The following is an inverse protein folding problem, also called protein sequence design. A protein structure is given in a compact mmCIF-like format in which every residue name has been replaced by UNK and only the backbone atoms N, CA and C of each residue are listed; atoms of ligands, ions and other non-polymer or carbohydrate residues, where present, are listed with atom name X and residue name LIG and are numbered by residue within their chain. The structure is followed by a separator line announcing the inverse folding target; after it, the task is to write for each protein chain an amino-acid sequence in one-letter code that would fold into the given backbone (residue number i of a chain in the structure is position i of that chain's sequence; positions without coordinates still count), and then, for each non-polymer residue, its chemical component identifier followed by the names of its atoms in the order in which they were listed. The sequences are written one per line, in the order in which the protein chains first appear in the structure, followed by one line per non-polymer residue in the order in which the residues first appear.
data_IF_374498635624
#
_entry.id   IF_374498635624
#
_cell.length_a   1.000
_cell.length_b   1.000
_cell.length_c   1.000
_cell.angle_alpha   90.00
_cell.angle_beta   90.00
_cell.angle_gamma   90.00
#
_symmetry.space_group_name_H-M   'P 1'
#
loop_
_entity.id
_entity.type
_entity.pdbx_description
1 polymer ?
#
# COMPACT_ATOMS: atom_id res chain seq x y z
N UNK A 1 19.58 -5.13 34.01
CA UNK A 1 18.46 -4.76 33.37
C UNK A 1 19.38 -3.61 32.82
N UNK A 2 19.87 -3.29 31.45
CA UNK A 2 20.29 -2.45 30.57
C UNK A 2 19.37 -1.29 30.77
N UNK A 3 19.63 0.37 31.02
CA UNK A 3 18.78 1.58 31.01
C UNK A 3 19.03 1.68 29.26
N UNK A 4 17.81 1.88 28.71
CA UNK A 4 17.87 2.11 27.70
C UNK A 4 18.15 3.00 26.99
N UNK A 5 17.71 4.17 28.30
CA UNK A 5 18.18 5.92 28.08
C UNK A 5 19.80 6.06 28.35
N UNK A 6 20.42 5.09 28.82
CA UNK A 6 22.05 4.65 28.87
C UNK A 6 22.57 4.41 27.72
N UNK A 7 22.33 3.43 27.05
CA UNK A 7 22.38 2.92 25.83
C UNK A 7 22.76 4.40 24.74
N UNK A 8 21.21 4.65 24.35
CA UNK A 8 21.08 6.21 23.63
C UNK A 8 21.89 7.26 24.30
N UNK A 9 22.58 7.19 25.36
CA UNK A 9 23.47 8.17 25.65
C UNK A 9 22.16 9.72 26.04
N UNK A 10 21.11 9.66 26.63
CA UNK A 10 20.18 10.92 26.61
C UNK A 10 19.65 10.90 28.05
N UNK A 11 19.45 11.69 28.61
CA UNK A 11 18.33 11.55 29.73
C UNK A 11 17.19 10.96 29.81
N UNK A 12 16.53 9.89 30.78
CA UNK A 12 15.02 9.06 30.87
C UNK A 12 14.15 10.37 30.59
N UNK A 13 14.36 11.94 31.02
CA UNK A 13 13.74 13.30 31.06
C UNK A 13 13.73 13.97 29.25
N UNK A 14 14.17 12.81 28.41
CA UNK A 14 14.50 13.67 27.26
C UNK A 14 13.08 13.54 26.40
N UNK A 15 13.33 14.46 25.74
CA UNK A 15 12.23 14.30 24.36
C UNK A 15 12.18 13.59 23.39
N UNK A 16 11.12 13.27 23.00
CA UNK A 16 11.09 12.61 21.86
C UNK A 16 12.00 12.49 20.71
N UNK A 17 12.25 14.02 20.49
CA UNK A 17 13.04 14.63 19.24
C UNK A 17 14.71 14.25 19.59
N UNK A 18 15.13 13.96 21.12
CA UNK A 18 16.17 14.21 21.38
C UNK A 18 16.57 12.77 21.27
N UNK A 19 15.63 12.29 21.59
CA UNK A 19 15.57 10.34 21.30
C UNK A 19 15.88 9.90 20.02
N UNK A 20 15.03 10.64 18.66
CA UNK A 20 14.92 10.47 17.22
C UNK A 20 16.51 10.85 17.23
N UNK A 21 16.91 11.97 17.44
CA UNK A 21 18.16 12.57 17.25
C UNK A 21 19.82 11.92 17.44
N UNK A 22 20.02 11.37 18.91
CA UNK A 22 20.98 10.54 19.39
C UNK A 22 20.57 9.61 18.64
N UNK A 23 19.74 8.48 18.37
CA UNK A 23 18.93 7.11 17.65
C UNK A 23 19.94 7.42 16.22
N UNK A 24 19.62 8.24 15.80
CA UNK A 24 19.78 8.82 14.38
C UNK A 24 21.53 8.89 14.21
N UNK A 25 22.16 9.56 15.33
CA UNK A 25 23.34 9.75 15.18
C UNK A 25 24.35 8.60 15.46
N UNK A 26 23.80 7.52 16.21
CA UNK A 26 24.07 6.58 16.81
C UNK A 26 24.31 5.20 15.90
N UNK A 27 23.07 4.99 15.11
CA UNK A 27 22.63 4.12 13.38
C UNK A 27 23.59 4.77 12.91
N UNK A 28 24.03 6.06 12.08
CA UNK A 28 24.71 6.41 11.18
C UNK A 28 26.35 6.17 11.87
N UNK A 29 26.68 6.54 13.02
CA UNK A 29 28.12 6.25 13.41
C UNK A 29 28.49 4.30 13.54
N UNK A 30 27.31 3.24 13.84
CA UNK A 30 27.42 2.23 13.87
C UNK A 30 26.77 1.37 12.39
N UNK A 31 26.33 2.09 11.57
CA UNK A 31 26.07 1.77 10.10
C UNK A 31 26.52 0.46 9.86
N UNK A 32 26.13 -0.66 9.19
CA UNK A 32 27.16 -1.79 8.35
C UNK A 32 27.98 -1.32 7.11
N UNK A 33 26.85 -0.31 6.56
CA UNK A 33 27.53 0.27 5.41
C UNK A 33 28.44 1.33 5.75
N UNK A 34 28.67 2.01 6.55
CA UNK A 34 29.99 2.61 6.82
C UNK A 34 30.95 2.20 7.44
N UNK A 35 31.03 1.14 7.85
CA UNK A 35 32.29 0.33 8.34
C UNK A 35 32.73 -1.32 7.60
N UNK A 36 32.31 -1.25 6.38
CA UNK A 36 32.61 -2.49 5.52
C UNK A 36 33.87 -2.63 5.36
N UNK A 37 34.66 -1.58 5.75
CA UNK A 37 36.33 -1.30 5.59
C UNK A 37 36.87 -1.64 7.61
N UNK A 38 36.12 -1.92 8.13
CA UNK A 38 36.70 -2.20 9.54
C UNK A 38 37.11 -3.05 10.10
N UNK A 39 38.06 -3.48 11.09
CA UNK A 39 37.78 -5.38 11.48
C UNK A 39 37.00 -5.28 12.54
N UNK A 40 36.45 -4.25 13.05
CA UNK A 40 35.59 -4.45 14.42
C UNK A 40 34.18 -4.47 13.76
N UNK A 41 34.05 -4.67 13.02
CA UNK A 41 32.53 -4.97 12.09
C UNK A 41 31.56 -5.81 13.03
N UNK A 42 31.50 -7.02 13.72
CA UNK A 42 31.22 -7.64 14.01
C UNK A 42 30.50 -6.28 15.72
N UNK A 43 31.79 -6.04 16.31
CA UNK A 43 31.23 -5.00 17.68
C UNK A 43 30.32 -3.90 17.45
N UNK A 44 30.50 -3.33 16.10
CA UNK A 44 29.69 -2.43 15.21
C UNK A 44 28.33 -2.71 15.25
N UNK A 45 28.21 -3.83 14.59
CA UNK A 45 26.83 -4.62 14.43
C UNK A 45 26.14 -5.09 15.76
N UNK A 46 26.93 -5.46 17.66
CA UNK A 46 26.55 -5.64 18.13
C UNK A 46 26.12 -4.06 18.88
N UNK A 47 27.17 -3.21 18.82
CA UNK A 47 26.11 -1.96 19.59
C UNK A 47 24.92 -1.90 18.92
N UNK A 48 25.24 -2.18 17.35
CA UNK A 48 23.67 -1.19 16.28
C UNK A 48 22.53 -2.01 16.61
N UNK A 49 22.47 -2.94 17.19
CA UNK A 49 21.22 -3.63 17.72
C UNK A 49 20.90 -3.26 19.14
N UNK A 50 22.20 -3.15 20.03
CA UNK A 50 21.30 -2.65 21.35
C UNK A 50 20.77 -1.08 20.77
N UNK A 51 21.83 -0.44 20.27
CA UNK A 51 20.94 0.80 19.75
C UNK A 51 19.50 0.70 19.98
N UNK A 52 19.45 -0.25 18.47
CA UNK A 52 17.79 -0.13 17.81
C UNK A 52 17.49 -1.05 19.15
N UNK A 53 17.80 -1.83 20.16
CA UNK A 53 16.64 -2.19 20.78
C UNK A 53 16.22 -1.45 21.66
N UNK A 54 17.08 -0.46 22.06
CA UNK A 54 16.62 0.75 23.77
C UNK A 54 15.96 1.86 22.85
N UNK A 55 16.11 1.78 21.42
CA UNK A 55 14.97 2.79 20.85
C UNK A 55 13.69 2.18 20.85
N UNK A 56 13.84 0.75 20.49
CA UNK A 56 12.24 0.41 20.55
C UNK A 56 11.44 0.22 21.88
N UNK A 57 12.41 -0.03 23.15
CA UNK A 57 11.47 -0.31 24.15
C UNK A 57 11.36 1.23 25.02
N UNK A 58 11.95 2.30 24.66
CA UNK A 58 11.60 3.78 24.85
C UNK A 58 10.35 3.86 24.00
N UNK A 59 10.34 4.02 22.94
CA UNK A 59 9.51 4.46 22.02
C UNK A 59 8.17 3.96 22.41
N UNK A 60 7.86 2.12 23.08
CA UNK A 60 7.25 1.59 23.31
C UNK A 60 7.10 1.74 24.58
N UNK A 61 7.83 2.16 25.64
CA UNK A 61 7.23 2.61 27.61
C UNK A 61 6.27 3.80 27.16
N UNK A 62 6.89 5.28 26.42
CA UNK A 62 6.04 6.15 26.16
C UNK A 62 4.62 6.05 25.19
N UNK A 63 4.91 5.15 23.95
CA UNK A 63 3.63 4.37 23.63
C UNK A 63 2.35 4.14 24.19
N UNK A 64 3.06 3.44 25.34
CA UNK A 64 1.81 2.38 25.94
C UNK A 64 2.01 3.54 27.31
N UNK A 65 2.24 4.46 27.59
CA UNK A 65 2.13 5.62 28.83
C UNK A 65 1.64 6.76 28.68
N UNK A 66 0.90 7.17 27.08
CA UNK A 66 0.79 8.17 27.24
C UNK A 66 0.05 8.03 25.89
N UNK A 67 -1.26 7.95 25.31
CA UNK A 67 -2.13 8.76 23.85
C UNK A 67 -2.08 7.93 22.86
N UNK A 68 -2.69 7.19 22.17
CA UNK A 68 -2.77 6.70 21.08
C UNK A 68 -2.57 7.86 19.73
N UNK A 69 -1.07 8.25 19.06
CA UNK A 69 -1.63 9.03 18.27
C UNK A 69 -0.62 8.43 17.16
N UNK A 70 -0.95 8.05 16.51
CA UNK A 70 -0.50 8.13 14.45
C UNK A 70 0.99 7.88 14.24
N UNK A 71 1.15 6.10 14.22
CA UNK A 71 2.46 5.76 14.14
C UNK A 71 2.99 6.34 12.49
N UNK A 72 3.78 7.47 12.46
CA UNK A 72 4.96 7.96 11.62
C UNK A 72 5.88 7.49 11.51
N UNK A 73 5.73 6.33 10.83
CA UNK A 73 6.98 5.07 10.22
C UNK A 73 7.59 5.55 8.82
N UNK A 74 8.37 6.90 8.19
CA UNK A 74 9.53 6.88 7.35
C UNK A 74 10.93 6.62 7.56
N UNK A 75 11.33 5.87 6.89
CA UNK A 75 11.86 5.11 5.68
C UNK A 75 12.52 4.02 5.35
N UNK A 76 12.32 3.51 4.69
CA UNK A 76 13.07 3.07 3.85
C UNK A 76 12.74 2.81 2.11
N UNK A 77 13.23 3.18 1.36
CA UNK A 77 12.83 3.67 -0.11
C UNK A 77 12.92 1.95 -0.82
N UNK A 78 11.71 1.57 -0.69
CA UNK A 78 11.26 -0.12 -1.02
C UNK A 78 10.01 -0.06 -1.43
N UNK A 79 9.52 -0.05 -2.77
CA UNK A 79 7.71 0.00 -3.39
C UNK A 79 6.91 -0.54 -1.97
N UNK A 80 6.45 0.69 -1.28
CA UNK A 80 5.30 0.64 -0.11
C UNK A 80 4.28 0.31 -0.16
N UNK A 81 3.86 -1.28 -0.56
CA UNK A 81 2.35 -1.56 -0.47
C UNK A 81 1.90 -1.18 0.99
N UNK A 82 1.11 -0.52 1.22
CA UNK A 82 0.50 -0.28 2.67
C UNK A 82 0.12 -1.37 3.16
N UNK A 83 0.42 -2.00 4.19
CA UNK A 83 0.58 -3.20 4.62
C UNK A 83 -0.27 -2.99 5.71
N UNK A 84 -1.77 -2.97 5.10
CA UNK A 84 -2.92 -3.28 6.48
C UNK A 84 -3.16 -4.66 7.02
N UNK A 85 -2.83 -4.51 8.21
CA UNK A 85 -2.69 -5.95 9.46
C UNK A 85 -4.18 -5.90 9.21
N UNK A 86 -4.98 -6.58 9.23
CA UNK A 86 -6.35 -6.67 9.06
C UNK A 86 -6.22 -8.09 10.68
N UNK A 87 -6.66 -7.75 11.67
CA UNK A 87 -6.92 -8.89 12.74
C UNK A 87 -8.43 -8.50 12.83
N UNK A 88 -8.92 -9.85 12.51
CA UNK A 88 -10.54 -10.09 12.77
C UNK A 88 -10.97 -10.93 13.74
N UNK A 89 -12.01 -11.21 14.96
CA UNK A 89 -12.52 -11.45 15.87
C UNK A 89 -13.01 -12.76 15.19
N UNK A 90 -13.67 -12.92 14.51
CA UNK A 90 -14.99 -13.78 14.02
C UNK A 90 -14.56 -14.53 12.43
N UNK A 91 -13.84 -14.35 11.92
CA UNK A 91 -13.31 -14.80 10.71
C UNK A 91 -12.81 -16.02 10.94
N UNK A 92 -13.77 -16.83 9.76
CA UNK A 92 -13.40 -18.35 9.64
C UNK A 92 -11.84 -18.81 9.51
N UNK A 93 -11.58 -19.93 9.70
CA UNK A 93 -9.63 -20.00 9.55
C UNK A 93 -8.95 -20.09 8.35
N UNK A 94 -10.16 -19.89 7.70
CA UNK A 94 -9.91 -20.17 6.18
C UNK A 94 -9.45 -18.83 6.19
N UNK A 95 -10.37 -17.71 6.26
CA UNK A 95 -10.68 -16.01 6.10
C UNK A 95 -9.54 -15.74 6.39
N UNK A 96 -8.74 -16.20 7.82
CA UNK A 96 -7.66 -16.06 8.56
C UNK A 96 -6.47 -15.96 7.89
N UNK A 97 -6.18 -17.32 7.30
CA UNK A 97 -5.05 -17.85 6.15
C UNK A 97 -5.58 -16.98 5.04
N UNK A 98 -6.17 -16.45 4.66
CA UNK A 98 -6.41 -15.89 3.63
C UNK A 98 -5.52 -13.99 3.72
N UNK A 99 -6.16 -13.82 4.89
CA UNK A 99 -5.45 -12.00 5.09
C UNK A 99 -4.21 -12.70 5.26
N UNK A 100 -3.47 -13.34 6.03
CA UNK A 100 -2.13 -13.98 6.18
C UNK A 100 -1.54 -14.00 4.74
N UNK A 101 -1.76 -14.91 3.82
CA UNK A 101 -1.50 -14.72 2.43
C UNK A 101 -1.74 -13.20 1.83
N UNK A 102 -2.71 -12.63 1.80
CA UNK A 102 -2.67 -10.90 1.81
C UNK A 102 -1.42 -10.23 1.93
N UNK A 103 -1.18 -10.35 3.74
CA UNK A 103 -0.42 -9.70 3.64
C UNK A 103 1.26 -9.97 3.82
N UNK A 104 1.23 -11.04 3.28
CA UNK A 104 2.33 -11.62 2.25
C UNK A 104 2.42 -11.74 1.00
N UNK A 105 1.60 -10.56 0.27
CA UNK A 105 1.11 -10.62 -1.05
C UNK A 105 1.45 -11.64 -1.45
N UNK A 106 1.02 -12.70 -1.18
CA UNK A 106 0.51 -14.22 -2.09
C UNK A 106 -0.46 -14.58 -2.56
N UNK A 107 -0.86 -13.57 -3.72
CA UNK A 107 -2.57 -13.51 -3.66
C UNK A 107 -3.25 -14.26 -4.48
N UNK A 108 -2.29 -15.45 -5.22
CA UNK A 108 -2.64 -16.34 -5.78
C UNK A 108 -3.34 -17.68 -4.78
N UNK A 109 -2.18 -17.59 -3.66
CA UNK A 109 -2.31 -18.60 -2.58
C UNK A 109 -3.43 -17.99 -1.51
N UNK A 110 -3.86 -16.73 -1.44
CA UNK A 110 -5.55 -16.28 -0.78
C UNK A 110 -6.39 -16.58 -1.26
N UNK A 111 -6.46 -16.49 -3.29
CA UNK A 111 -7.27 -17.04 -4.09
C UNK A 111 -8.16 -18.58 -3.88
N UNK A 112 -6.55 -19.32 -3.55
CA UNK A 112 -6.99 -20.86 -3.46
C UNK A 112 -7.63 -20.87 -2.42
N UNK A 113 -7.30 -20.44 -1.63
CA UNK A 113 -7.73 -20.60 0.32
C UNK A 113 -9.45 -19.99 -0.23
N UNK A 114 -9.26 -19.17 -0.54
CA UNK A 114 -10.56 -18.56 -0.05
C UNK A 114 -11.66 -19.12 -1.49
N UNK A 115 -11.39 -19.95 -2.73
CA UNK A 115 -11.89 -21.33 -3.32
C UNK A 115 -12.78 -21.88 -2.60
N UNK A 116 -11.84 -22.47 -1.75
CA UNK A 116 -12.21 -23.86 -0.92
C UNK A 116 -13.52 -23.76 0.41
N UNK A 117 -13.79 -21.84 0.14
CA UNK A 117 -14.87 -21.46 0.45
C UNK A 117 -16.27 -21.99 -0.03
N UNK A 118 -17.20 -22.77 0.73
CA UNK A 118 -18.59 -22.83 -0.37
C UNK A 118 -19.52 -21.52 -0.18
N UNK A 119 -20.28 -21.52 -1.32
CA UNK A 119 -20.94 -20.30 -1.38
C UNK A 119 -21.93 -19.64 -0.33
N UNK A 120 -22.46 -20.79 0.59
CA UNK A 120 -23.13 -20.50 1.59
C UNK A 120 -22.79 -19.44 2.74
N UNK A 121 -21.09 -19.91 2.62
CA UNK A 121 -20.04 -19.23 3.80
C UNK A 121 -19.58 -17.80 3.80
N UNK A 122 -20.21 -17.33 2.37
CA UNK A 122 -19.21 -16.13 1.88
C UNK A 122 -20.06 -14.89 2.27
N UNK A 123 -19.27 -14.13 2.84
CA UNK A 123 -20.12 -12.89 4.09
C UNK A 123 -19.41 -12.15 3.11
N UNK A 124 -19.68 -10.40 3.18
CA UNK A 124 -19.30 -9.33 2.87
C UNK A 124 -17.62 -9.10 3.05
N UNK A 125 -17.03 -10.11 3.85
CA UNK A 125 -15.82 -10.07 3.92
C UNK A 125 -14.59 -11.09 3.25
N UNK A 126 -15.58 -12.25 2.92
CA UNK A 126 -15.11 -12.99 1.93
C UNK A 126 -14.92 -12.10 0.66
N UNK A 127 -16.13 -11.57 -0.05
CA UNK A 127 -16.19 -10.52 -1.07
C UNK A 127 -14.69 -9.79 -0.73
N UNK A 128 -14.60 -9.19 0.07
CA UNK A 128 -13.18 -7.80 0.26
C UNK A 128 -12.40 -8.78 0.29
N UNK A 129 -11.82 -9.64 0.76
CA UNK A 129 -10.47 -10.42 0.32
C UNK A 129 -10.26 -10.89 -0.93
N UNK A 130 -11.22 -11.37 -1.37
CA UNK A 130 -11.16 -11.74 -2.96
C UNK A 130 -10.96 -10.61 -3.74
N UNK A 131 -11.77 -9.10 -3.48
CA UNK A 131 -11.07 -8.05 -4.13
C UNK A 131 -9.92 -7.94 -4.30
N UNK A 132 -9.81 -7.61 -2.71
CA UNK A 132 -7.91 -7.22 -2.59
C UNK A 132 -7.25 -8.17 -3.21
N UNK A 133 -7.33 -9.89 -3.56
CA UNK A 133 -6.48 -10.61 -3.91
C UNK A 133 -6.50 -10.80 -5.35
N UNK A 134 -8.01 -10.30 -5.68
CA UNK A 134 -7.98 -10.02 -7.27
C UNK A 134 -7.05 -8.80 -7.41
N UNK A 135 -7.34 -7.89 -6.90
CA UNK A 135 -6.40 -6.42 -7.28
C UNK A 135 -4.78 -7.05 -7.65
N UNK A 136 -4.33 -7.37 -6.55
CA UNK A 136 -2.88 -7.68 -6.22
C UNK A 136 -2.27 -8.77 -7.60
N UNK A 137 -3.40 -9.40 -8.25
CA UNK A 137 -3.19 -10.14 -9.16
C UNK A 137 -3.27 -9.11 -10.60
N UNK A 138 -3.94 -7.57 -10.64
CA UNK A 138 -4.01 -7.16 -11.79
C UNK A 138 -5.67 -7.29 -12.59
N UNK A 139 -6.32 -8.13 -11.93
CA UNK A 139 -7.75 -8.12 -12.32
C UNK A 139 -8.35 -7.38 -11.91
N UNK A 140 -8.31 -5.76 -12.29
CA UNK A 140 -9.36 -4.71 -11.69
C UNK A 140 -10.73 -4.87 -11.67
N UNK A 141 -10.99 -5.87 -12.89
CA UNK A 141 -12.69 -5.85 -13.15
C UNK A 141 -13.03 -7.27 -12.24
N UNK A 142 -12.64 -8.27 -12.11
CA UNK A 142 -13.44 -8.87 -10.96
C UNK A 142 -12.87 -8.28 -9.03
N UNK A 143 -12.21 -7.68 -9.05
CA UNK A 143 -11.51 -6.43 -7.82
C UNK A 143 -12.76 -5.75 -8.04
N UNK A 144 -13.14 -5.05 -8.84
CA UNK A 144 -14.21 -4.29 -8.52
C UNK A 144 -16.03 -4.63 -8.43
N UNK A 145 -15.67 -5.81 -8.89
CA UNK A 145 -17.42 -6.71 -8.73
C UNK A 145 -17.28 -7.31 -7.55
N UNK A 146 -16.34 -7.82 -6.67
CA UNK A 146 -16.23 -8.39 -5.58
C UNK A 146 -16.37 -7.34 -4.46
N UNK A 147 -15.59 -6.31 -4.54
CA UNK A 147 -15.80 -5.23 -3.81
C UNK A 147 -17.46 -4.64 -3.52
N UNK A 148 -18.08 -4.36 -4.69
CA UNK A 148 -19.05 -3.66 -5.00
C UNK A 148 -20.40 -4.87 -4.31
N UNK A 149 -20.01 -6.31 -4.50
CA UNK A 149 -21.25 -7.41 -3.59
C UNK A 149 -20.66 -6.84 -2.62
N UNK A 150 -19.39 -6.94 -1.31
CA UNK A 150 -18.60 -6.50 0.17
C UNK A 150 -20.01 -5.71 0.27
N UNK A 151 -19.71 -4.61 -0.48
CA UNK A 151 -20.55 -2.99 0.05
C UNK A 151 -22.05 -3.77 0.10
N UNK A 152 -22.80 -4.47 -0.70
CA UNK A 152 -23.94 -4.64 -1.06
C UNK A 152 -24.69 -5.49 0.25
N UNK A 153 -23.34 -6.29 1.02
CA UNK A 153 -24.06 -7.03 1.53
C UNK A 153 -23.80 -6.30 3.60
N UNK A 154 -22.71 -5.60 3.26
CA UNK A 154 -21.77 -4.93 4.52
C UNK A 154 -22.36 -3.29 4.25
N UNK A 155 -23.02 -2.43 3.67
CA UNK A 155 -23.17 -1.19 4.18
C UNK A 155 -22.71 0.29 4.69
N UNK A 156 -22.97 -0.89 6.18
CA UNK A 156 -21.87 0.18 7.01
C UNK A 156 -20.64 -0.02 7.12
N UNK A 157 -19.86 -0.86 6.15
CA UNK A 157 -18.10 -0.83 6.60
C UNK A 157 -17.51 0.33 6.00
N UNK A 158 -17.15 1.19 6.73
CA UNK A 158 -16.63 2.30 5.85
C UNK A 158 -14.73 2.00 5.11
N UNK A 159 -14.37 0.50 5.72
CA UNK A 159 -13.18 -0.04 4.86
C UNK A 159 -13.41 -0.55 3.38
N UNK A 160 -14.80 -1.01 3.09
CA UNK A 160 -14.94 -1.57 2.16
C UNK A 160 -15.08 -0.18 1.00
N UNK A 161 -16.12 1.11 1.40
CA UNK A 161 -15.79 1.96 0.58
C UNK A 161 -14.60 2.75 0.61
N UNK A 162 -13.39 3.04 1.40
CA UNK A 162 -12.19 3.08 1.36
C UNK A 162 -11.64 2.45 -0.16
N UNK A 163 -11.76 1.44 -0.17
CA UNK A 163 -11.06 0.35 -1.09
C UNK A 163 -11.51 0.28 -2.21
N UNK A 164 -12.96 0.90 -2.53
CA UNK A 164 -13.59 0.80 -3.45
C UNK A 164 -12.85 2.07 -4.30
N UNK A 165 -12.76 3.63 -3.62
CA UNK A 165 -12.30 4.27 -3.98
C UNK A 165 -10.88 4.20 -4.60
N UNK A 166 -10.32 3.48 -3.54
CA UNK A 166 -8.80 3.19 -4.50
C UNK A 166 -8.70 2.41 -5.55
N UNK A 167 -9.63 1.75 -5.54
CA UNK A 167 -10.03 0.90 -6.62
C UNK A 167 -9.90 1.63 -8.30
N UNK A 168 -11.08 2.76 -7.78
CA UNK A 168 -11.55 3.95 -9.27
C UNK A 168 -10.66 4.52 -9.53
N UNK A 169 -9.70 5.10 -8.51
CA UNK A 169 -8.39 5.98 -8.40
C UNK A 169 -7.31 5.16 -9.29
N UNK A 170 -7.43 3.88 -9.34
CA UNK A 170 -6.42 3.17 -9.67
C UNK A 170 -6.53 3.35 -11.53
N UNK A 171 -7.84 2.95 -11.65
CA UNK A 171 -8.04 3.01 -13.05
C UNK A 171 -7.87 4.68 -13.91
N UNK A 172 -8.29 5.40 -13.00
CA UNK A 172 -8.11 6.77 -13.20
C UNK A 172 -6.57 6.91 -13.83
N UNK A 173 -5.32 6.48 -12.77
CA UNK A 173 -3.81 6.39 -13.33
C UNK A 173 -3.71 5.71 -14.38
N UNK A 174 -3.74 4.34 -14.56
CA UNK A 174 -3.84 3.68 -15.77
C UNK A 174 -4.45 4.07 -16.56
N UNK A 175 -5.87 4.75 -16.87
CA UNK A 175 -6.78 5.48 -18.03
C UNK A 175 -5.47 6.37 -18.92
N UNK A 176 -5.04 7.54 -17.75
CA UNK A 176 -4.24 9.03 -17.94
C UNK A 176 -3.12 8.38 -17.69
N UNK A 177 -2.55 7.46 -17.71
CA UNK A 177 -1.69 7.21 -18.37
C UNK A 177 -1.13 6.53 -19.58
N UNK A 178 -2.09 5.89 -20.45
CA UNK A 178 -2.60 5.49 -21.68
C UNK A 178 -2.49 6.86 -22.70
N UNK A 179 -2.74 7.71 -22.20
CA UNK A 179 -2.99 9.01 -22.61
C UNK A 179 -1.88 9.80 -22.22
N UNK A 180 -0.77 9.84 -21.70
CA UNK A 180 0.35 10.83 -21.05
C UNK A 180 1.61 9.93 -21.41
N UNK A 181 1.76 8.37 -21.68
CA UNK A 181 2.78 8.17 -22.19
C UNK A 181 2.62 7.17 -23.36
N UNK A 182 2.61 8.45 -24.98
CA UNK A 182 3.13 8.49 -26.14
C UNK A 182 2.74 7.53 -27.12
N UNK A 183 1.44 7.29 -26.98
CA UNK A 183 1.11 7.46 -28.62
C UNK A 183 -0.05 8.02 -28.70
N UNK A 184 0.14 9.45 -28.03
CA UNK A 184 -0.95 10.52 -28.65
C UNK A 184 -0.88 10.36 -29.90
N UNK A 185 -1.60 9.89 -31.28
CA UNK A 185 -1.18 9.63 -32.80
C UNK A 185 -0.98 10.92 -33.35
N UNK A 186 -0.48 11.74 -33.71
CA UNK A 186 -0.74 13.39 -33.74
C UNK A 186 -1.39 13.73 -35.02
N UNK A 187 -2.01 12.51 -36.00
CA UNK A 187 -2.62 12.82 -36.58
C UNK A 187 -4.61 12.46 -36.06
N UNK A 188 -4.59 12.16 -35.05
CA UNK A 188 -6.09 11.87 -34.56
C UNK A 188 -6.83 13.53 -34.56
N UNK A 189 -6.29 14.60 -34.36
CA UNK A 189 -6.85 15.76 -34.32
C UNK A 189 -7.27 15.93 -35.71
N UNK A 190 -6.20 16.07 -36.53
CA UNK A 190 -6.14 16.54 -38.32
C UNK A 190 -6.89 15.58 -39.00
N UNK A 191 -6.64 13.95 -38.80
CA UNK A 191 -7.55 13.25 -39.64
C UNK A 191 -8.80 13.96 -39.14
N UNK A 192 -10.01 13.88 -37.90
CA UNK A 192 -10.42 14.56 -37.38
C UNK A 192 -11.32 15.38 -38.59
N UNK A 193 -10.49 16.31 -38.74
CA UNK A 193 -10.71 17.84 -39.15
C UNK A 193 -10.72 17.47 -40.71
N UNK A 194 -9.68 17.04 -41.09
CA UNK A 194 -9.81 16.54 -42.52
C UNK A 194 -10.80 15.86 -42.95
N UNK A 195 -11.40 14.69 -42.51
CA UNK A 195 -12.73 13.91 -42.36
C UNK A 195 -13.54 14.71 -41.99
N UNK A 196 -13.91 15.51 -41.39
CA UNK A 196 -14.83 16.48 -41.56
C UNK A 196 -15.30 17.52 -41.90
N UNK A 197 -14.16 18.05 -42.63
CA UNK A 197 -14.22 19.14 -43.81
C UNK A 197 -14.39 18.26 -45.46
N UNK A 198 -13.99 16.58 -45.37
CA UNK A 198 -14.38 16.43 -46.28
C UNK A 198 -15.88 15.64 -46.43
N UNK A 199 -16.44 15.32 -45.04
CA UNK A 199 -17.82 14.99 -45.17
C UNK A 199 -18.51 16.56 -45.27
N UNK A 200 -18.23 17.51 -44.77
CA UNK A 200 -18.70 19.34 -45.40
C UNK A 200 -18.68 19.10 -46.68
N UNK A 201 -18.07 19.00 -47.43
CA UNK A 201 -17.53 19.31 -49.02
C UNK A 201 -18.01 18.38 -50.03
N UNK A 202 -18.61 17.02 -49.24
CA UNK A 202 -19.40 16.30 -49.92
C UNK A 202 -20.97 16.47 -49.87
N UNK A 203 -21.18 16.87 -48.59
CA UNK A 203 -22.40 17.28 -47.85
C UNK A 203 -22.82 18.75 -49.00
N UNK A 204 -21.88 19.78 -48.82
CA UNK A 204 -22.18 20.95 -49.66
C UNK A 204 -22.38 20.64 -51.39
N UNK A 205 -21.44 19.28 -51.97
CA UNK A 205 -21.38 19.59 -53.28
C UNK A 205 -22.91 18.76 -54.05
N UNK A 206 -23.65 17.99 -52.56
CA UNK A 206 -25.11 17.70 -52.67
C UNK A 206 -26.15 18.32 -52.76
N UNK A 207 -25.93 19.39 -52.19
CA UNK A 207 -26.49 20.89 -51.95
C UNK A 207 -26.29 21.97 -53.80
N UNK A 208 -25.88 22.04 -54.07
CA UNK A 208 -25.21 22.56 -55.12
C UNK A 208 -26.23 22.13 -56.24
N UNK A 209 -26.48 20.60 -56.51
CA UNK A 209 -26.73 19.89 -57.97
C UNK A 209 -28.36 19.61 -57.51
N UNK A 210 -29.02 20.20 -57.16
CA UNK A 210 -30.61 20.47 -57.37
C UNK A 210 -31.44 21.63 -57.39
#
# INVERSE_FOLDING_TARGET
MIDPYRVLGVSQSASEEEIKKAYRTLSRKYHPDANVNNPNRAQAEEKFKEIQAAYNQIMDERQNGGSSFGGSSYGYSGSSYNSYSYSYSQASVEMQAAANYINARQFAAALNVLSSIPDEQRNGQWYFFASVASQGMGNLNDAREFIRRAIALEPGNFRYRQFQQSIDWSRSWYETRGTSYGYARPYAGFARWCISMAFLNLLCNLCCFF
#
